data_IF_532840176026
#
_entry.id   IF_532840176026
#
_cell.length_a   1.000
_cell.length_b   1.000
_cell.length_c   1.000
_cell.angle_alpha   90.00
_cell.angle_beta   90.00
_cell.angle_gamma   90.00
#
_symmetry.space_group_name_H-M   'P 1'
#
loop_
_entity.id
_entity.type
_entity.pdbx_description
1 polymer ?
#
# COMPACT_ATOMS: atom_id res chain seq x y z
N UNK A 1 27.62 -24.10 -45.31
CA UNK A 1 26.33 -24.36 -45.37
C UNK A 1 25.78 -25.08 -44.56
N UNK A 2 25.33 -26.20 -44.90
CA UNK A 2 24.49 -27.12 -44.41
C UNK A 2 25.52 -28.05 -42.29
N UNK A 3 26.61 -27.46 -42.73
CA UNK A 3 28.00 -28.10 -40.91
C UNK A 3 27.79 -26.36 -40.06
N UNK A 4 27.51 -25.40 -40.77
CA UNK A 4 26.99 -24.04 -40.15
C UNK A 4 25.87 -24.11 -39.62
N UNK A 5 24.90 -24.48 -40.31
CA UNK A 5 23.25 -24.23 -39.78
C UNK A 5 23.28 -25.33 -38.56
N UNK A 6 23.52 -26.57 -39.11
CA UNK A 6 23.87 -27.60 -38.03
C UNK A 6 24.48 -27.40 -36.53
N UNK A 7 25.39 -26.07 -36.91
CA UNK A 7 26.75 -25.97 -35.35
C UNK A 7 25.47 -24.63 -34.96
N UNK A 8 24.82 -23.25 -35.63
CA UNK A 8 24.13 -22.48 -35.00
C UNK A 8 23.11 -23.15 -34.44
N UNK A 9 22.17 -24.11 -34.88
CA UNK A 9 21.20 -24.77 -34.03
C UNK A 9 21.36 -25.40 -33.15
N UNK A 10 22.52 -26.64 -32.40
CA UNK A 10 23.25 -26.80 -31.47
C UNK A 10 23.48 -25.15 -30.41
N UNK A 11 23.74 -24.58 -30.71
CA UNK A 11 24.78 -23.55 -30.10
C UNK A 11 23.37 -22.97 -29.19
N UNK A 12 22.15 -23.01 -30.04
CA UNK A 12 21.06 -22.31 -29.85
C UNK A 12 20.32 -22.86 -28.84
N UNK A 13 20.32 -24.17 -29.18
CA UNK A 13 19.77 -25.04 -27.98
C UNK A 13 20.69 -25.45 -26.65
N UNK A 14 21.68 -24.97 -26.87
CA UNK A 14 22.49 -25.36 -25.53
C UNK A 14 22.34 -23.83 -24.67
N UNK A 15 21.90 -22.92 -25.46
CA UNK A 15 21.82 -21.42 -24.67
C UNK A 15 20.38 -21.65 -24.08
N UNK A 16 19.46 -22.10 -24.95
CA UNK A 16 17.81 -22.08 -24.70
C UNK A 16 18.12 -23.08 -23.18
N UNK A 17 18.79 -23.93 -23.08
CA UNK A 17 18.83 -25.48 -22.38
C UNK A 17 19.13 -24.67 -21.22
N UNK A 18 20.63 -23.85 -21.33
CA UNK A 18 20.67 -22.77 -20.18
C UNK A 18 19.69 -21.89 -19.69
N UNK A 19 19.08 -21.25 -20.38
CA UNK A 19 17.83 -20.33 -19.96
C UNK A 19 16.87 -21.09 -19.34
N UNK A 20 16.80 -22.01 -19.99
CA UNK A 20 15.53 -22.93 -19.36
C UNK A 20 16.23 -23.48 -17.66
N UNK A 21 17.21 -23.85 -17.37
CA UNK A 21 17.95 -24.30 -16.32
C UNK A 21 17.87 -23.23 -15.40
N UNK A 22 18.74 -21.87 -15.92
CA UNK A 22 18.73 -20.85 -15.09
C UNK A 22 17.14 -20.44 -14.58
N UNK A 23 16.45 -20.31 -15.56
CA UNK A 23 14.61 -19.67 -14.92
C UNK A 23 14.62 -20.72 -13.67
N UNK A 24 14.15 -22.27 -13.75
CA UNK A 24 13.35 -23.30 -13.03
C UNK A 24 14.53 -23.00 -12.01
N UNK A 25 15.44 -22.94 -12.06
CA UNK A 25 16.54 -22.46 -10.49
C UNK A 25 16.18 -21.29 -9.87
N UNK A 26 15.65 -20.73 -10.22
CA UNK A 26 14.87 -19.04 -10.26
C UNK A 26 13.57 -19.51 -9.83
N UNK A 27 13.08 -20.22 -10.28
CA UNK A 27 11.51 -20.37 -9.81
C UNK A 27 11.31 -21.26 -8.58
N UNK A 28 12.38 -21.94 -8.56
CA UNK A 28 12.61 -22.85 -6.98
C UNK A 28 13.10 -22.12 -6.01
N UNK A 29 14.38 -21.00 -6.09
CA UNK A 29 14.77 -20.49 -5.16
C UNK A 29 13.74 -19.42 -3.95
N UNK A 30 12.78 -18.84 -5.23
CA UNK A 30 11.72 -17.92 -5.33
C UNK A 30 10.44 -18.92 -4.49
N UNK A 31 10.63 -19.86 -4.94
CA UNK A 31 9.17 -20.46 -4.02
C UNK A 31 9.65 -20.84 -2.64
N UNK A 32 11.11 -21.36 -2.39
CA UNK A 32 11.46 -21.28 -0.89
C UNK A 32 11.96 -20.44 -0.63
N UNK A 33 12.15 -19.25 -0.78
CA UNK A 33 12.28 -18.07 0.05
C UNK A 33 10.56 -17.25 0.25
N UNK A 34 9.35 -17.42 -0.81
CA UNK A 34 8.31 -17.36 -0.49
C UNK A 34 7.72 -18.02 0.86
N UNK A 35 7.87 -19.39 0.55
CA UNK A 35 7.27 -20.28 1.37
C UNK A 35 8.28 -19.75 3.30
N UNK A 36 9.48 -19.36 2.90
CA UNK A 36 10.47 -19.29 4.09
C UNK A 36 9.77 -17.82 4.81
N UNK A 37 9.02 -16.71 4.28
CA UNK A 37 8.43 -15.49 4.39
C UNK A 37 7.32 -16.05 4.90
N UNK A 38 6.94 -16.84 4.56
CA UNK A 38 5.15 -17.15 4.89
C UNK A 38 5.34 -18.03 6.24
N UNK A 39 6.29 -18.53 6.52
CA UNK A 39 6.40 -19.25 7.90
C UNK A 39 6.98 -18.14 9.13
N UNK A 40 7.95 -17.24 8.69
CA UNK A 40 8.76 -16.35 9.33
C UNK A 40 8.72 -15.18 8.84
N UNK A 41 7.25 -14.44 9.45
CA UNK A 41 7.26 -12.97 8.42
C UNK A 41 8.39 -11.81 9.06
N UNK A 42 8.66 -11.04 8.88
CA UNK A 42 9.77 -10.07 9.59
C UNK A 42 9.12 -9.78 10.55
N UNK A 43 10.36 -9.38 11.20
CA UNK A 43 10.04 -8.40 12.86
C UNK A 43 9.01 -7.53 12.63
N UNK A 44 8.13 -7.26 13.05
CA UNK A 44 7.64 -5.71 13.43
C UNK A 44 8.32 -4.88 14.36
N UNK A 45 8.92 -3.40 13.65
CA UNK A 45 9.24 -2.42 13.60
C UNK A 45 8.31 -1.67 15.08
N UNK A 46 8.80 -1.00 16.13
CA UNK A 46 8.12 -0.35 16.94
C UNK A 46 7.98 1.03 16.37
N UNK A 47 6.91 1.50 16.57
CA UNK A 47 6.08 3.26 16.47
C UNK A 47 6.39 3.94 16.93
N UNK A 48 6.69 3.56 18.66
CA UNK A 48 6.29 4.44 19.74
C UNK A 48 7.48 5.20 19.87
N UNK A 49 6.27 6.80 20.05
CA UNK A 49 7.20 8.49 19.88
C UNK A 49 7.87 8.60 18.53
N UNK A 50 7.58 7.67 17.47
CA UNK A 50 7.28 8.51 16.43
C UNK A 50 6.21 9.47 16.11
N UNK A 51 6.58 10.18 14.80
CA UNK A 51 5.96 11.15 14.46
C UNK A 51 5.02 10.87 13.15
N UNK A 52 3.82 10.81 13.02
CA UNK A 52 3.06 10.45 11.67
C UNK A 52 1.77 11.20 11.32
N UNK A 53 1.65 11.78 9.75
CA UNK A 53 0.69 12.57 9.20
C UNK A 53 0.22 11.32 8.59
N UNK A 54 -1.44 11.52 8.74
CA UNK A 54 -2.65 10.73 8.43
C UNK A 54 -3.40 11.48 7.64
N UNK A 55 -3.51 11.50 6.19
CA UNK A 55 -4.32 12.15 5.39
C UNK A 55 -5.77 11.58 4.85
N UNK A 56 -7.06 11.96 4.77
CA UNK A 56 -8.23 11.42 5.09
C UNK A 56 -8.68 10.86 6.49
N UNK A 57 -7.95 11.48 7.32
CA UNK A 57 -8.51 11.12 9.12
C UNK A 57 -9.64 11.05 9.43
N UNK A 58 -10.64 12.25 8.49
CA UNK A 58 -11.94 12.06 9.10
C UNK A 58 -12.68 10.78 9.37
N UNK A 59 -12.70 9.85 8.60
CA UNK A 59 -12.97 8.92 8.36
C UNK A 59 -12.64 7.35 7.44
N UNK A 60 -13.77 6.35 7.92
CA UNK A 60 -13.07 4.78 7.35
C UNK A 60 -11.97 4.83 8.09
N UNK A 61 -10.90 4.28 6.68
CA UNK A 61 -9.73 3.92 7.09
C UNK A 61 -8.58 4.53 8.00
N UNK A 62 -8.72 5.91 7.38
CA UNK A 62 -7.81 6.69 7.71
C UNK A 62 -8.45 7.28 9.31
N UNK A 63 -9.38 7.50 9.38
CA UNK A 63 -9.43 7.87 11.02
C UNK A 63 -8.84 6.57 12.07
N UNK A 64 -9.06 5.74 11.34
CA UNK A 64 -8.74 4.17 12.35
C UNK A 64 -7.14 3.97 12.39
N UNK A 65 -6.55 4.19 11.44
CA UNK A 65 -5.10 4.38 11.01
C UNK A 65 -4.58 5.28 12.14
N UNK A 66 -5.51 6.23 12.39
CA UNK A 66 -5.00 7.73 13.37
C UNK A 66 -5.43 7.07 15.11
N UNK A 67 -6.03 6.43 14.85
CA UNK A 67 -6.13 5.94 16.18
C UNK A 67 -5.45 4.90 16.65
N UNK A 68 -5.57 3.66 15.85
CA UNK A 68 -4.41 2.92 16.25
C UNK A 68 -3.00 3.68 16.18
N UNK A 69 -2.19 4.30 15.52
CA UNK A 69 -1.09 5.29 15.57
C UNK A 69 -0.96 5.73 17.11
N UNK A 70 -1.83 6.30 17.34
CA UNK A 70 -2.08 7.01 18.69
C UNK A 70 -2.30 6.03 19.85
N UNK A 71 -2.75 5.05 19.32
CA UNK A 71 -2.41 4.06 21.10
C UNK A 71 -1.19 3.27 20.89
N UNK A 72 -0.46 3.49 19.69
CA UNK A 72 1.11 2.95 19.67
C UNK A 72 2.04 3.77 20.15
N UNK A 73 1.67 4.85 20.75
CA UNK A 73 2.29 5.97 21.34
C UNK A 73 2.79 6.88 19.92
N UNK A 74 2.02 6.83 19.32
CA UNK A 74 3.00 7.73 17.87
C UNK A 74 2.00 9.31 18.15
N UNK A 75 2.79 10.28 17.78
CA UNK A 75 2.03 11.98 17.70
C UNK A 75 1.56 11.92 16.74
N UNK A 76 0.09 12.34 16.24
CA UNK A 76 -0.45 11.95 14.71
C UNK A 76 -1.16 13.39 14.40
N UNK A 77 -0.61 13.63 13.14
CA UNK A 77 -0.95 15.04 12.88
C UNK A 77 -2.37 14.28 11.96
N UNK A 78 -3.70 14.72 11.97
CA UNK A 78 -5.29 14.39 11.52
C UNK A 78 -5.19 15.57 10.27
N UNK A 79 -5.02 15.01 8.92
CA UNK A 79 -5.55 15.66 7.85
C UNK A 79 -6.29 15.28 7.05
N UNK A 80 -7.53 16.71 7.15
CA UNK A 80 -8.57 16.02 6.28
C UNK A 80 -9.04 17.21 5.91
N UNK A 81 -10.17 17.57 5.20
CA UNK A 81 -11.05 18.92 4.19
C UNK A 81 -11.82 18.83 4.74
N UNK A 82 -12.77 18.21 5.91
CA UNK A 82 -13.93 18.22 6.46
C UNK A 82 -13.35 18.39 8.18
N UNK A 83 -13.56 19.84 8.34
CA UNK A 83 -13.12 20.08 9.70
C UNK A 83 -13.82 19.10 10.91
N UNK A 84 -15.46 19.07 10.73
CA UNK A 84 -16.32 18.73 11.72
C UNK A 84 -15.59 17.31 11.85
N UNK A 85 -15.48 16.23 10.71
CA UNK A 85 -15.19 15.17 10.80
C UNK A 85 -13.93 14.87 11.11
N UNK A 86 -12.97 16.10 10.88
CA UNK A 86 -11.32 15.81 11.39
C UNK A 86 -10.98 15.93 12.65
N UNK A 87 -11.97 17.08 13.59
CA UNK A 87 -12.16 17.23 15.05
C UNK A 87 -12.60 16.38 15.52
N UNK A 88 -13.86 15.53 15.32
CA UNK A 88 -14.53 14.42 16.22
C UNK A 88 -13.72 13.31 16.93
N UNK A 89 -12.94 13.07 15.16
CA UNK A 89 -11.97 11.71 15.15
C UNK A 89 -10.85 12.14 16.14
N UNK A 90 -10.19 13.70 16.22
CA UNK A 90 -9.09 13.84 17.41
C UNK A 90 -9.80 14.20 18.85
N UNK A 91 -10.79 14.58 18.79
CA UNK A 91 -11.59 14.34 20.06
C UNK A 91 -11.81 12.93 20.92
N UNK A 92 -12.25 12.20 19.88
CA UNK A 92 -12.61 10.84 20.41
C UNK A 92 -11.16 9.99 20.84
N UNK A 93 -9.68 10.34 19.91
CA UNK A 93 -8.88 9.99 20.36
C UNK A 93 -8.01 10.54 21.56
N UNK A 94 -8.04 11.94 22.00
CA UNK A 94 -7.82 12.22 22.82
C UNK A 94 -7.99 12.06 23.91
N UNK A 95 -8.91 11.21 24.54
CA UNK A 95 -9.50 10.57 26.20
C UNK A 95 -8.33 9.86 26.21
N UNK A 96 -7.32 9.20 25.28
CA UNK A 96 -6.24 8.51 25.63
C UNK A 96 -4.81 8.45 26.30
N UNK A 97 -4.64 9.70 26.38
CA UNK A 97 -3.20 10.40 26.58
C UNK A 97 -2.46 10.70 25.02
N UNK A 98 -3.39 10.74 23.96
CA UNK A 98 -2.66 10.88 22.85
C UNK A 98 -2.26 12.03 22.29
N UNK A 99 -1.04 12.23 21.86
CA UNK A 99 -0.53 13.56 20.84
C UNK A 99 -1.49 13.41 19.67
N UNK A 100 -2.75 13.85 19.21
CA UNK A 100 -3.17 13.50 18.14
C UNK A 100 -3.51 15.35 18.24
N UNK A 101 -3.53 15.81 16.61
CA UNK A 101 -3.93 17.15 16.60
C UNK A 101 -4.60 17.38 15.03
N UNK A 102 -5.62 17.65 14.91
CA UNK A 102 -6.23 18.06 13.43
C UNK A 102 -5.61 19.48 12.40
N UNK A 103 -5.75 18.98 11.56
CA UNK A 103 -4.99 20.12 10.43
C UNK A 103 -6.08 20.24 9.20
N UNK A 104 -6.78 21.27 8.99
CA UNK A 104 -7.33 21.08 7.31
C UNK A 104 -7.28 21.54 6.59
N UNK A 105 -6.86 20.72 5.40
CA UNK A 105 -6.28 20.84 4.50
C UNK A 105 -7.09 20.24 3.12
N UNK A 106 -7.49 21.00 2.01
CA UNK A 106 -7.92 20.49 0.79
C UNK A 106 -6.43 19.92 -0.11
N UNK A 107 -6.22 18.39 -0.01
CA UNK A 107 -4.72 17.74 -0.37
C UNK A 107 -5.14 18.10 -2.05
N UNK A 108 -6.71 18.51 -2.66
CA UNK A 108 -6.47 18.87 -4.33
C UNK A 108 -5.90 19.92 -4.81
N UNK A 109 -5.45 20.49 -3.79
CA UNK A 109 -4.96 22.26 -4.54
C UNK A 109 -3.52 22.12 -4.24
N UNK A 110 -3.12 21.33 -3.71
CA UNK A 110 -1.40 21.85 -3.64
C UNK A 110 -0.43 20.85 -4.05
N UNK A 111 0.67 20.50 -4.76
CA UNK A 111 1.93 20.15 -4.40
C UNK A 111 2.38 19.93 -3.34
N UNK A 112 1.92 21.00 -2.49
CA UNK A 112 2.95 20.89 -1.08
C UNK A 112 3.20 19.78 -0.26
N UNK A 113 2.29 19.15 -0.24
CA UNK A 113 2.41 18.18 1.02
C UNK A 113 3.49 17.26 1.00
N UNK A 114 4.07 16.70 -0.17
CA UNK A 114 4.91 15.71 -0.03
C UNK A 114 6.41 16.60 -0.46
N UNK A 115 6.18 17.82 -1.35
CA UNK A 115 7.67 18.47 -1.12
C UNK A 115 7.43 19.28 0.35
N UNK A 116 6.52 19.36 1.55
CA UNK A 116 6.78 20.11 2.66
C UNK A 116 7.77 18.69 3.89
N UNK A 117 6.97 17.86 3.70
CA UNK A 117 7.40 16.36 4.67
C UNK A 117 8.28 15.89 3.89
N UNK A 118 8.86 15.85 2.68
CA UNK A 118 9.91 14.86 2.43
C UNK A 118 11.42 15.77 2.63
N UNK A 119 11.70 16.97 2.36
CA UNK A 119 12.76 17.72 2.71
C UNK A 119 13.13 17.34 4.61
N UNK A 120 12.02 17.05 5.35
CA UNK A 120 11.92 16.62 6.94
C UNK A 120 12.86 15.33 6.77
N UNK A 121 12.24 14.34 6.10
CA UNK A 121 12.82 12.95 6.49
C UNK A 121 14.01 12.68 5.94
N UNK A 122 14.57 13.77 4.50
CA UNK A 122 15.68 13.81 4.58
C UNK A 122 16.73 14.34 5.12
N UNK A 123 16.49 15.19 5.71
CA UNK A 123 17.70 15.94 6.87
C UNK A 123 17.42 14.87 7.84
N UNK A 124 15.96 13.91 8.34
CA UNK A 124 16.51 13.20 9.66
C UNK A 124 17.10 12.20 9.23
N UNK A 125 17.52 11.61 7.89
CA UNK A 125 17.91 10.73 7.17
C UNK A 125 17.22 9.28 7.43
N UNK A 126 15.61 9.39 7.99
CA UNK A 126 14.78 8.27 8.18
C UNK A 126 13.32 8.70 8.07
N UNK A 127 12.75 8.26 7.27
CA UNK A 127 11.46 8.07 7.07
C UNK A 127 10.51 6.95 6.34
N UNK A 128 9.15 6.74 6.98
CA UNK A 128 8.27 5.84 6.21
C UNK A 128 7.29 6.12 5.33
N UNK A 129 7.32 6.55 4.34
CA UNK A 129 5.84 7.01 3.38
C UNK A 129 4.80 5.89 2.82
N UNK A 130 3.73 5.80 3.34
CA UNK A 130 2.96 4.82 3.18
C UNK A 130 1.58 5.20 1.75
N UNK A 131 1.93 5.23 1.05
CA UNK A 131 0.31 4.59 -0.12
C UNK A 131 -0.40 4.16 -0.64
N UNK A 132 -1.51 4.86 0.08
CA UNK A 132 -2.90 3.61 -0.05
C UNK A 132 -3.28 3.78 -1.39
N UNK A 133 -3.32 2.86 -2.30
CA UNK A 133 -4.32 2.55 -3.17
C UNK A 133 -5.68 1.51 -3.53
N UNK A 134 -6.28 1.64 -4.37
CA UNK A 134 -6.96 0.58 -4.92
C UNK A 134 -6.63 -0.77 -6.09
N UNK A 135 -7.01 -2.07 -5.65
CA UNK A 135 -7.25 -2.63 -6.99
C UNK A 135 -7.80 -1.99 -8.32
N UNK A 136 -8.88 -1.45 -7.79
CA UNK A 136 -8.91 -0.65 -9.07
C UNK A 136 -8.37 0.57 -9.83
N UNK A 137 -7.26 0.19 -9.30
CA UNK A 137 -5.91 0.62 -10.06
C UNK A 137 -5.03 -0.57 -10.73
N UNK A 138 -5.70 -1.74 -10.14
CA UNK A 138 -4.52 -2.67 -11.58
C UNK A 138 -4.93 -2.63 -12.51
N UNK A 139 -6.39 -2.74 -12.79
CA UNK A 139 -7.59 -3.62 -13.84
C UNK A 139 -8.74 -2.11 -14.32
N UNK A 140 -8.81 -1.87 -15.64
CA UNK A 140 -9.63 -0.89 -15.34
C UNK A 140 -11.32 -1.56 -15.09
N UNK A 141 -11.85 -1.66 -13.97
CA UNK A 141 -13.22 -1.84 -14.06
C UNK A 141 -14.63 -1.87 -14.78
N UNK A 142 -14.37 -2.36 -16.18
CA UNK A 142 -15.59 -2.22 -16.85
C UNK A 142 -17.19 -2.39 -16.95
N UNK A 143 -17.50 -1.13 -15.16
CA UNK A 143 -18.70 -1.23 -15.12
C UNK A 143 -18.95 0.18 -14.55
N UNK A 144 -19.85 0.47 -15.31
CA UNK A 144 -20.77 2.22 -14.99
C UNK A 144 -19.35 3.43 -15.15
N UNK A 145 -20.13 4.00 -15.53
CA UNK A 145 -19.90 5.72 -15.78
C UNK A 145 -19.13 6.15 -15.04
N UNK A 146 -19.31 6.08 -14.25
CA UNK A 146 -18.10 6.78 -12.68
C UNK A 146 -17.33 6.38 -12.33
N UNK A 147 -16.69 5.32 -12.70
CA UNK A 147 -15.64 4.77 -12.06
C UNK A 147 -14.06 5.01 -12.77
N UNK A 148 -13.88 5.39 -13.92
CA UNK A 148 -12.96 6.06 -14.99
C UNK A 148 -12.26 7.30 -13.97
N UNK A 149 -12.41 8.02 -13.07
CA UNK A 149 -11.54 8.76 -12.86
C UNK A 149 -11.20 8.26 -11.19
N UNK A 150 -11.64 7.91 -10.52
CA UNK A 150 -11.37 6.88 -9.47
C UNK A 150 -10.15 5.97 -9.89
N UNK A 151 -10.37 5.11 -10.78
CA UNK A 151 -9.30 4.11 -11.46
C UNK A 151 -8.16 4.81 -11.55
N UNK A 152 -8.01 5.64 -12.68
CA UNK A 152 -7.11 6.72 -12.92
C UNK A 152 -6.01 7.47 -11.84
N UNK A 153 -6.96 7.57 -11.07
CA UNK A 153 -6.24 8.25 -9.51
C UNK A 153 -5.39 7.31 -8.89
N UNK A 154 -5.97 5.83 -8.81
CA UNK A 154 -5.38 4.87 -8.24
C UNK A 154 -3.88 4.19 -9.36
N UNK A 155 -4.45 4.62 -10.17
CA UNK A 155 -2.87 4.34 -11.24
C UNK A 155 -2.05 5.34 -10.98
N UNK A 156 -2.12 6.74 -10.76
CA UNK A 156 -1.43 7.83 -10.51
C UNK A 156 -0.59 7.51 -9.51
N UNK A 157 -1.52 7.01 -8.22
CA UNK A 157 -0.78 6.72 -7.08
C UNK A 157 0.33 5.41 -7.20
N UNK A 158 -0.07 4.82 -7.82
CA UNK A 158 0.91 3.70 -7.97
C UNK A 158 2.10 4.48 -8.70
N UNK A 159 2.04 4.67 -10.00
CA UNK A 159 3.00 5.13 -10.66
C UNK A 159 3.74 5.99 -9.93
N UNK A 160 3.77 7.03 -9.23
CA UNK A 160 3.89 8.10 -8.32
C UNK A 160 4.49 7.40 -7.34
N UNK A 161 4.21 6.27 -6.52
CA UNK A 161 4.96 5.54 -5.40
C UNK A 161 6.03 5.17 -5.81
N UNK A 162 5.80 4.32 -7.37
CA UNK A 162 7.14 3.63 -7.62
C UNK A 162 8.38 4.15 -8.50
N UNK A 163 7.77 5.96 -8.73
CA UNK A 163 8.56 6.83 -9.26
C UNK A 163 9.82 7.21 -8.33
N UNK A 164 8.76 7.70 -7.01
CA UNK A 164 9.65 8.11 -5.70
C UNK A 164 10.25 7.50 -5.55
N UNK A 165 9.84 5.72 -5.53
CA UNK A 165 10.82 4.52 -4.88
C UNK A 165 12.22 4.88 -5.74
N UNK A 166 12.21 4.60 -6.85
CA UNK A 166 13.28 4.54 -7.74
C UNK A 166 14.08 5.88 -7.82
N UNK A 167 13.62 6.96 -7.68
CA UNK A 167 14.76 8.04 -7.32
C UNK A 167 15.09 8.23 -5.27
N UNK A 168 14.62 7.46 -4.64
CA UNK A 168 15.05 7.44 -3.26
C UNK A 168 15.57 5.97 -3.64
N UNK A 169 16.19 5.14 -3.87
CA UNK A 169 16.83 3.79 -4.05
C UNK A 169 18.26 5.49 -5.18
N UNK A 170 17.83 5.95 -5.69
CA UNK A 170 19.06 6.34 -6.48
C UNK A 170 20.21 7.42 -5.75
N UNK A 171 19.28 8.29 -4.69
CA UNK A 171 20.05 8.58 -3.88
C UNK A 171 20.38 7.81 -2.50
N UNK A 172 20.48 6.77 -2.20
CA UNK A 172 20.48 5.98 -1.21
C UNK A 172 19.77 6.59 0.25
N UNK A 173 18.87 6.98 0.19
CA UNK A 173 17.95 7.67 1.06
C UNK A 173 17.48 6.29 2.18
N UNK A 174 16.98 6.54 3.50
CA UNK A 174 17.16 5.20 4.13
C UNK A 174 15.45 5.45 4.41
N UNK A 175 14.70 6.52 3.52
CA UNK A 175 13.60 6.38 4.06
C UNK A 175 12.82 5.54 2.98
N UNK A 176 11.43 4.60 3.33
CA UNK A 176 10.88 3.24 3.35
C UNK A 176 9.60 3.82 2.58
N UNK A 177 9.49 2.95 1.66
CA UNK A 177 8.31 3.67 0.80
C UNK A 177 7.18 1.99 0.86
N UNK A 178 6.03 2.41 1.15
CA UNK A 178 4.91 1.14 1.29
C UNK A 178 3.88 1.23 0.17
N UNK A 179 3.30 0.71 -0.68
CA UNK A 179 2.27 0.65 -1.39
C UNK A 179 1.26 -0.08 -1.11
N UNK A 180 0.07 -0.32 -0.60
CA UNK A 180 -0.72 -1.06 0.12
C UNK A 180 -1.79 -0.90 -0.93
N UNK A 181 -2.62 -1.78 -1.03
CA UNK A 181 -3.52 -2.15 -2.16
C UNK A 181 -5.17 -2.59 -1.56
N UNK A 182 -5.48 -1.65 -1.01
CA UNK A 182 -6.90 -2.02 -0.60
C UNK A 182 -7.99 -2.51 -1.51
N UNK A 183 -8.81 -3.16 -1.45
CA UNK A 183 -9.94 -3.87 -1.93
C UNK A 183 -10.78 -3.39 -1.59
N UNK A 184 -12.15 -3.23 -2.36
CA UNK A 184 -13.64 -2.10 -1.96
C UNK A 184 -14.48 -3.71 -1.36
N UNK A 185 -13.83 -3.80 -0.28
CA UNK A 185 -14.48 -5.00 1.12
C UNK A 185 -14.97 -3.95 1.90
N UNK A 186 -14.42 -2.94 2.55
CA UNK A 186 -14.11 -2.34 3.58
C UNK A 186 -15.47 -1.91 4.18
N UNK A 187 -16.26 -1.79 4.78
CA UNK A 187 -16.97 -1.29 5.32
C UNK A 187 -16.71 -0.24 6.63
N UNK A 188 -17.14 1.01 6.60
CA UNK A 188 -17.19 1.78 7.90
C UNK A 188 -18.10 1.09 8.80
N UNK A 189 -17.55 1.54 10.24
CA UNK A 189 -18.53 0.87 11.73
C UNK A 189 -20.02 1.06 11.97
N UNK A 190 -20.22 2.44 10.69
CA UNK A 190 -21.54 2.80 10.61
C UNK A 190 -22.18 2.32 9.62
N UNK A 191 -21.52 1.70 8.52
CA UNK A 191 -22.37 2.09 7.30
C UNK A 191 -22.67 0.00 7.22
N UNK A 192 -21.57 -0.66 8.28
CA UNK A 192 -21.83 -1.96 8.33
C UNK A 192 -22.97 -2.86 8.42
N UNK A 193 -24.16 -1.58 9.32
CA UNK A 193 -25.42 -2.26 9.63
C UNK A 193 -26.44 -2.11 7.96
N UNK A 194 -26.03 -1.44 7.13
CA UNK A 194 -26.80 -1.03 6.33
C UNK A 194 -26.75 -2.42 5.50
N UNK A 195 -27.73 -2.99 5.36
CA UNK A 195 -28.08 -4.18 4.84
C UNK A 195 -28.11 -4.04 3.03
N UNK A 196 -28.46 -3.25 2.79
CA UNK A 196 -28.24 -2.99 0.85
C UNK A 196 -27.02 -2.95 0.43
N UNK A 197 -25.54 -2.49 1.12
CA UNK A 197 -24.52 -2.39 0.74
C UNK A 197 -23.59 -3.60 1.04
N UNK A 198 -24.23 -4.88 1.69
CA UNK A 198 -23.66 -6.14 1.13
C UNK A 198 -23.95 -6.56 -0.10
N UNK A 199 -23.40 -6.46 -0.72
CA UNK A 199 -23.37 -6.93 -2.26
C UNK A 199 -22.90 -8.49 -1.94
N UNK A 200 -23.32 -9.42 -2.42
CA UNK A 200 -23.00 -11.08 -2.34
C UNK A 200 -21.58 -11.47 -2.66
N UNK A 201 -20.55 -10.24 -2.19
CA UNK A 201 -19.33 -10.98 -2.03
C UNK A 201 -18.80 -12.01 -2.20
N UNK A 202 -18.10 -12.91 -2.67
CA UNK A 202 -17.45 -14.08 -2.65
C UNK A 202 -16.21 -13.78 -1.83
N UNK A 203 -15.46 -12.67 -1.54
CA UNK A 203 -14.80 -12.20 -0.64
C UNK A 203 -14.98 -11.75 0.42
N UNK A 204 -16.27 -11.47 1.05
CA UNK A 204 -16.67 -11.08 2.46
C UNK A 204 -16.52 -9.47 2.23
N UNK A 205 -16.76 -8.84 3.46
CA UNK A 205 -16.87 -7.40 4.24
C UNK A 205 -15.30 -7.43 5.25
N UNK A 206 -14.58 -6.47 5.12
CA UNK A 206 -14.10 -5.83 6.30
C UNK A 206 -14.28 -4.79 7.06
N UNK A 207 -14.11 -4.58 8.31
CA UNK A 207 -14.26 -3.75 9.32
C UNK A 207 -12.86 -2.31 8.59
N UNK A 208 -13.37 -1.36 8.74
CA UNK A 208 -12.52 -0.15 8.76
C UNK A 208 -11.31 -0.45 9.98
N UNK A 209 -11.65 -0.67 10.79
CA UNK A 209 -10.89 -1.10 12.25
C UNK A 209 -10.04 -2.45 11.66
N UNK A 210 -9.94 -3.59 11.40
CA UNK A 210 -9.30 -4.67 10.85
C UNK A 210 -8.65 -4.48 10.09
N UNK A 211 -9.24 -3.88 8.72
CA UNK A 211 -8.08 -3.22 7.64
C UNK A 211 -6.99 -2.64 8.20
N UNK A 212 -7.12 -0.98 9.06
CA UNK A 212 -6.22 -0.33 9.57
C UNK A 212 -5.10 -1.12 10.36
N UNK A 213 -5.82 -2.46 10.63
CA UNK A 213 -4.60 -3.23 11.92
C UNK A 213 -3.67 -3.63 11.05
N UNK A 214 -4.32 -4.51 10.09
CA UNK A 214 -3.39 -5.41 8.88
C UNK A 214 -2.22 -4.15 8.28
N UNK A 215 -2.93 -3.25 7.49
CA UNK A 215 -2.36 -2.12 7.19
C UNK A 215 -0.88 -1.34 8.06
N UNK A 216 -1.45 -1.51 8.77
CA UNK A 216 -0.35 -0.80 10.05
C UNK A 216 0.71 -2.46 10.74
N UNK A 217 0.31 -3.44 10.42
CA UNK A 217 1.06 -4.69 10.77
C UNK A 217 1.94 -4.87 9.33
N UNK A 218 1.10 -4.52 8.50
CA UNK A 218 2.57 -4.61 7.40
C UNK A 218 3.56 -3.55 7.28
N UNK A 219 3.16 -2.56 7.13
CA UNK A 219 4.02 -1.36 7.71
C UNK A 219 4.95 -1.22 8.91
N UNK A 220 4.90 -2.05 10.05
CA UNK A 220 5.62 -2.15 10.96
C UNK A 220 6.78 -3.80 10.29
N UNK A 221 6.20 -4.21 9.58
CA UNK A 221 7.35 -5.04 8.65
C UNK A 221 7.89 -4.91 8.06
N UNK A 222 8.00 -3.48 7.19
CA UNK A 222 8.26 -2.90 6.23
C UNK A 222 8.15 -3.60 4.80
N UNK A 223 6.95 -4.16 4.73
CA UNK A 223 6.80 -4.46 3.48
C UNK A 223 6.26 -3.27 2.44
N UNK A 224 7.55 -3.52 1.31
CA UNK A 224 7.69 -2.68 0.21
C UNK A 224 5.93 -2.44 -0.33
N UNK A 225 5.52 -3.51 -0.83
CA UNK A 225 4.05 -3.63 -1.40
C UNK A 225 3.48 -4.67 -0.96
N UNK A 226 1.83 -4.52 -0.37
CA UNK A 226 1.00 -5.90 -0.05
C UNK A 226 -1.01 -5.48 -0.54
N UNK A 227 -1.33 -6.08 -0.57
CA UNK A 227 -2.71 -5.87 -0.49
C UNK A 227 -3.56 -6.07 0.80
N UNK A 228 -4.76 -5.95 0.82
CA UNK A 228 -5.95 -5.88 2.01
C UNK A 228 -7.43 -6.09 1.38
N UNK A 229 -7.97 -7.33 1.68
CA UNK A 229 -6.91 -9.20 1.86
C UNK A 229 -5.80 -9.43 1.33
N UNK A 230 -4.64 -9.63 2.06
CA UNK A 230 -3.61 -10.26 1.46
C UNK A 230 -3.27 -10.99 0.16
N UNK A 231 -4.49 -12.46 0.21
CA UNK A 231 -4.18 -13.00 -1.25
C UNK A 231 -4.37 -12.40 -2.35
N UNK A 232 -4.96 -10.98 -2.25
CA UNK A 232 -5.80 -10.09 -3.65
C UNK A 232 -4.46 -10.19 -4.43
N UNK A 233 -3.43 -9.26 -3.94
CA UNK A 233 -2.32 -8.81 -4.98
C UNK A 233 -1.99 -9.27 -6.26
N UNK A 234 -1.82 -10.64 -6.18
CA UNK A 234 -1.43 -11.73 -7.22
C UNK A 234 -2.28 -11.59 -7.92
N UNK A 235 -3.38 -11.74 -7.39
CA UNK A 235 -4.99 -11.95 -8.40
C UNK A 235 -5.00 -10.35 -9.57
N UNK A 236 -4.73 -9.58 -8.63
CA UNK A 236 -4.72 -7.86 -9.29
C UNK A 236 -3.94 -8.01 -10.39
N UNK A 237 -2.69 -8.71 -9.99
CA UNK A 237 -1.36 -8.89 -11.46
C UNK A 237 -1.64 -9.41 -12.35
N UNK A 238 -2.27 -10.49 -12.71
CA UNK A 238 -3.11 -11.47 -13.19
C UNK A 238 -4.80 -10.42 -13.83
N UNK A 239 -5.25 -9.90 -13.26
CA UNK A 239 -6.15 -8.87 -14.26
C UNK A 239 -5.91 -8.14 -14.66
N UNK A 240 -4.49 -7.66 -14.67
CA UNK A 240 -3.95 -6.59 -15.18
C UNK A 240 -3.88 -6.72 -17.05
N UNK A 241 -3.82 -8.17 -17.41
CA UNK A 241 -3.36 -8.19 -18.08
C UNK A 241 -4.30 -9.14 -19.53
N UNK A 242 -5.14 -8.65 -18.51
CA UNK A 242 -6.35 -9.33 -19.50
C UNK A 242 -7.68 -8.23 -19.90
#
# INVERSE_FOLDING_TARGET
MQMENMLLKVYSLMVLMLDLLTLLFGIIISIIVAFYRTLRPPAMKSLHGEVAVVIGAGRGVGREIAFQLCLLGVKVACIDKNDKMCKATVQQASRDSAVIKPYICDITDKKQLLESILPGMQRLGRGHIVALSSVAGFSGAASRSARVPFSTAQFAIQGFTESLQAELRQSNSNIIITLVHIYPFIIDSETANDIRLRIPSYFGTMPASEAARKILDGVRRNYAEFSIPGYLLYLGHVLRYQ
#
